data_IF_864868361513
#
_entry.id   IF_864868361513
#
_cell.length_a   1.000
_cell.length_b   1.000
_cell.length_c   1.000
_cell.angle_alpha   90.00
_cell.angle_beta   90.00
_cell.angle_gamma   90.00
#
_symmetry.space_group_name_H-M   'P 1'
#
loop_
_entity.id
_entity.type
_entity.pdbx_description
1 polymer ?
#
# COMPACT_ATOMS: atom_id res chain seq x y z
N UNK A 1 34.24 14.25 -10.89
CA UNK A 1 32.56 15.27 -10.99
C UNK A 1 31.90 13.75 -10.49
N UNK A 2 31.68 13.02 -9.49
CA UNK A 2 30.50 11.88 -8.93
C UNK A 2 29.22 12.31 -9.15
N UNK A 3 28.99 12.03 -10.52
CA UNK A 3 27.14 12.49 -11.11
C UNK A 3 26.57 11.52 -10.07
N UNK A 4 25.53 12.06 -8.65
CA UNK A 4 24.31 11.45 -8.64
C UNK A 4 23.47 10.97 -9.23
N UNK A 5 23.43 10.12 -10.07
CA UNK A 5 22.66 9.70 -10.72
C UNK A 5 21.12 9.12 -10.30
N UNK A 6 20.47 9.79 -10.08
CA UNK A 6 18.93 9.46 -10.22
C UNK A 6 18.74 8.27 -9.86
N UNK A 7 18.17 7.43 -9.15
CA UNK A 7 18.00 5.85 -8.76
C UNK A 7 16.53 6.27 -9.85
N UNK A 8 16.85 5.40 -10.67
CA UNK A 8 15.30 5.02 -11.48
C UNK A 8 14.57 4.52 -10.92
N UNK A 9 13.46 5.07 -11.16
CA UNK A 9 12.06 4.38 -10.68
C UNK A 9 11.79 3.18 -10.44
N UNK A 10 11.36 2.14 -9.65
CA UNK A 10 10.95 0.96 -9.84
C UNK A 10 10.22 0.61 -10.99
N UNK A 11 10.15 -0.33 -12.14
CA UNK A 11 9.52 -0.92 -12.77
C UNK A 11 7.76 -1.29 -12.34
N UNK A 12 7.42 -0.20 -13.31
CA UNK A 12 5.47 -0.21 -13.04
C UNK A 12 5.16 0.99 -11.51
N UNK A 13 6.44 1.56 -11.46
CA UNK A 13 5.74 2.86 -10.54
C UNK A 13 4.86 3.70 -10.94
N UNK A 14 3.58 4.20 -10.13
CA UNK A 14 2.85 5.01 -10.62
C UNK A 14 3.57 6.17 -10.41
N UNK A 15 3.59 7.52 -11.81
CA UNK A 15 4.11 8.55 -11.63
C UNK A 15 2.79 9.34 -10.70
N UNK A 16 3.69 10.62 -9.89
CA UNK A 16 3.37 11.12 -9.34
C UNK A 16 3.31 12.72 -9.93
N UNK A 17 3.99 12.75 -11.06
CA UNK A 17 4.10 14.33 -11.64
C UNK A 17 3.05 14.88 -12.23
N UNK A 18 1.72 13.71 -12.60
CA UNK A 18 -0.15 14.69 -12.92
C UNK A 18 -0.39 14.34 -11.76
N UNK A 19 -0.37 14.34 -10.95
CA UNK A 19 -1.30 14.18 -9.55
C UNK A 19 -1.67 15.79 -9.20
N UNK A 20 -3.08 16.48 -9.80
CA UNK A 20 -2.84 17.80 -9.06
C UNK A 20 -2.86 17.95 -7.45
N UNK A 21 -3.49 16.80 -6.95
CA UNK A 21 -4.01 16.81 -5.36
C UNK A 21 -3.06 16.57 -4.78
N UNK A 22 -1.58 15.88 -5.54
CA UNK A 22 -0.49 16.05 -4.23
C UNK A 22 0.35 17.52 -4.28
N UNK A 23 0.57 18.13 -3.24
CA UNK A 23 0.41 19.56 -3.20
C UNK A 23 2.24 18.90 -2.09
N UNK A 24 2.71 20.34 -2.13
CA UNK A 24 4.23 19.83 -0.64
C UNK A 24 3.89 20.02 -0.01
N UNK A 25 2.92 20.08 0.85
CA UNK A 25 2.41 19.71 2.16
C UNK A 25 2.16 18.01 2.17
N UNK A 26 2.14 17.09 1.45
CA UNK A 26 2.13 15.89 1.19
C UNK A 26 3.54 15.58 1.39
N UNK A 27 3.75 14.55 2.11
CA UNK A 27 5.47 13.51 2.17
C UNK A 27 4.97 11.77 2.02
N UNK A 28 6.16 11.52 0.96
CA UNK A 28 5.50 9.78 0.59
C UNK A 28 6.39 9.03 2.23
N UNK A 29 4.99 8.67 2.73
CA UNK A 29 4.83 7.62 3.87
C UNK A 29 5.11 6.43 3.50
N UNK A 30 4.64 5.45 2.67
CA UNK A 30 4.95 4.22 2.48
C UNK A 30 4.83 4.14 0.81
N UNK A 31 5.37 2.83 0.26
CA UNK A 31 5.13 2.40 -1.03
C UNK A 31 4.95 0.95 -0.77
N UNK A 32 4.30 0.45 -1.25
CA UNK A 32 3.82 -0.66 -1.76
C UNK A 32 3.80 -1.72 -3.23
N UNK A 33 4.37 -2.64 -3.18
CA UNK A 33 4.31 -3.82 -3.98
C UNK A 33 3.90 -5.02 -4.29
N UNK A 34 3.24 -5.53 -5.51
CA UNK A 34 2.73 -6.95 -5.55
C UNK A 34 3.24 -7.62 -6.17
N UNK A 35 3.48 -9.00 -5.88
CA UNK A 35 3.79 -9.82 -6.95
C UNK A 35 3.05 -11.23 -7.21
N UNK A 36 2.09 -10.58 -7.89
CA UNK A 36 0.85 -11.62 -8.43
C UNK A 36 1.57 -13.18 -8.67
N UNK A 37 2.60 -13.06 -9.26
CA UNK A 37 3.30 -14.51 -9.51
C UNK A 37 3.75 -15.45 -8.10
N UNK A 38 4.12 -14.39 -6.89
CA UNK A 38 4.32 -14.94 -6.17
C UNK A 38 3.55 -14.96 -4.95
N UNK A 39 2.29 -14.24 -5.08
CA UNK A 39 1.10 -13.62 -4.00
C UNK A 39 1.50 -13.50 -3.03
N UNK A 40 2.74 -12.47 -3.14
CA UNK A 40 3.48 -11.86 -1.67
C UNK A 40 2.92 -9.99 -2.00
N UNK A 41 2.86 -9.50 -1.05
CA UNK A 41 3.29 -8.03 -0.40
C UNK A 41 4.09 -7.71 -0.31
N UNK A 42 5.03 -6.54 0.15
CA UNK A 42 6.36 -5.99 0.08
C UNK A 42 6.02 -4.29 0.35
N UNK A 43 6.10 -3.92 1.61
CA UNK A 43 5.77 -2.78 1.71
C UNK A 43 7.41 -2.06 2.40
N UNK A 44 7.30 -1.28 2.04
CA UNK A 44 8.37 -0.03 2.84
C UNK A 44 7.98 1.35 3.29
N UNK A 45 7.70 1.50 5.26
CA UNK A 45 7.26 2.38 5.61
C UNK A 45 8.46 3.05 5.72
N UNK A 46 8.50 4.49 5.62
CA UNK A 46 8.66 5.54 6.58
C UNK A 46 8.83 6.28 7.41
N UNK A 47 9.40 6.19 8.51
CA UNK A 47 9.36 6.95 9.94
C UNK A 47 10.40 8.08 9.73
N UNK A 48 9.07 8.91 9.91
CA UNK A 48 9.37 10.47 10.40
C UNK A 48 9.30 10.93 11.70
N UNK A 49 9.32 11.70 12.52
CA UNK A 49 8.95 12.31 13.89
C UNK A 49 7.75 13.13 13.75
N UNK A 50 6.97 13.13 12.07
CA UNK A 50 6.12 14.14 11.77
C UNK A 50 4.22 13.96 11.72
N UNK A 51 4.11 12.33 12.10
CA UNK A 51 2.65 11.75 11.86
C UNK A 51 2.51 10.97 13.17
N UNK A 52 1.32 10.81 13.34
CA UNK A 52 1.04 9.78 14.12
C UNK A 52 0.37 8.40 13.88
N UNK A 53 0.67 7.59 14.52
CA UNK A 53 0.22 6.17 14.18
C UNK A 53 -0.99 5.89 13.31
N UNK A 54 -1.76 6.64 14.02
CA UNK A 54 -3.77 6.65 12.95
C UNK A 54 -3.79 7.41 12.31
N UNK A 55 -2.98 8.22 11.71
CA UNK A 55 -2.69 8.39 10.39
C UNK A 55 -2.46 7.98 9.25
N UNK A 56 -1.78 6.88 9.57
CA UNK A 56 -1.20 5.34 8.65
C UNK A 56 -2.58 4.74 8.43
N UNK A 57 -3.47 4.52 9.54
CA UNK A 57 -4.63 3.91 10.23
C UNK A 57 -5.30 3.98 9.07
N UNK A 58 -5.73 5.59 9.56
CA UNK A 58 -6.87 5.73 8.18
C UNK A 58 -6.27 6.04 6.84
N UNK A 59 -5.35 6.26 6.38
CA UNK A 59 -4.50 6.26 5.03
C UNK A 59 -5.21 4.53 4.55
N UNK A 60 -4.50 3.48 5.44
CA UNK A 60 -4.67 2.25 4.93
C UNK A 60 -6.37 1.79 4.90
N UNK A 61 -7.34 2.09 5.44
CA UNK A 61 -8.20 2.50 5.06
C UNK A 61 -9.05 2.67 3.58
N UNK A 62 -8.95 4.58 3.64
CA UNK A 62 -9.08 5.28 2.71
C UNK A 62 -8.16 4.22 1.25
N UNK A 63 -7.00 3.74 1.13
CA UNK A 63 -6.18 3.04 0.32
C UNK A 63 -7.40 1.65 -0.21
N UNK A 64 -8.03 0.66 0.89
CA UNK A 64 -8.64 -0.62 0.56
C UNK A 64 -10.25 0.18 0.15
N UNK A 65 -10.94 1.38 0.21
CA UNK A 65 -11.80 2.14 -0.64
C UNK A 65 -11.46 2.41 -1.84
N UNK A 66 -10.05 3.02 -2.00
CA UNK A 66 -9.82 3.28 -3.43
C UNK A 66 -9.87 2.49 -3.97
N UNK A 67 -9.16 1.39 -4.11
CA UNK A 67 -8.51 -0.65 -4.93
C UNK A 67 -10.19 -0.69 -5.00
N UNK A 68 -11.11 -1.13 -4.34
CA UNK A 68 -12.14 -1.30 -4.75
C UNK A 68 -12.92 -0.68 -5.55
N UNK A 69 -12.74 0.53 -5.52
CA UNK A 69 -13.30 1.28 -6.59
C UNK A 69 -13.03 1.05 -7.64
N UNK A 70 -11.50 0.97 -7.50
CA UNK A 70 -10.67 0.95 -8.95
C UNK A 70 -11.11 -0.43 -9.34
N UNK A 71 -11.28 -1.57 -8.68
CA UNK A 71 -11.79 -2.90 -9.21
C UNK A 71 -13.03 -3.02 -9.64
N UNK A 72 -13.87 -2.09 -9.36
CA UNK A 72 -15.11 -1.79 -9.51
C UNK A 72 -15.05 -1.58 -11.43
N UNK A 73 -14.14 -0.47 -11.52
CA UNK A 73 -14.01 0.11 -12.34
C UNK A 73 -13.36 -0.42 -13.56
N UNK A 74 -12.64 -1.48 -13.48
CA UNK A 74 -11.91 -2.40 -14.28
C UNK A 74 -11.77 -3.70 -13.94
N UNK A 75 -13.22 -4.02 -13.57
CA UNK A 75 -13.81 -5.95 -13.72
C UNK A 75 -15.07 -5.87 -13.20
N UNK A 76 -15.28 -7.28 -13.96
CA UNK A 76 -16.68 -6.92 -13.69
C UNK A 76 -17.75 -7.78 -12.65
N UNK A 77 -16.88 -6.78 -11.17
CA UNK A 77 -17.36 -6.80 -9.95
C UNK A 77 -18.15 -5.44 -9.44
N UNK A 78 -18.91 -5.95 -8.30
CA UNK A 78 -19.35 -4.60 -8.13
C UNK A 78 -18.15 -4.40 -6.54
N UNK A 79 -18.21 -2.84 -6.58
CA UNK A 79 -17.30 -2.58 -5.44
C UNK A 79 -17.72 -3.10 -3.73
N UNK A 80 -18.67 -3.67 -3.86
CA UNK A 80 -19.01 -4.63 -2.74
C UNK A 80 -18.04 -5.97 -2.72
N UNK A 81 -18.24 -6.70 -3.56
CA UNK A 81 -17.76 -7.81 -3.79
C UNK A 81 -16.19 -7.65 -3.73
N UNK A 82 -15.51 -6.29 -4.52
CA UNK A 82 -14.06 -6.20 -4.34
C UNK A 82 -14.10 -5.59 -3.17
N UNK A 83 -14.81 -4.66 -2.53
CA UNK A 83 -14.06 -4.69 -0.51
C UNK A 83 -14.36 -6.10 0.21
N UNK A 84 -15.22 -6.81 -0.27
CA UNK A 84 -15.20 -7.69 0.54
C UNK A 84 -14.38 -8.58 0.03
N UNK A 85 -13.66 -8.58 -0.84
CA UNK A 85 -12.47 -9.68 -1.27
C UNK A 85 -10.81 -8.99 -0.55
N UNK A 86 -11.09 -7.82 -0.56
CA UNK A 86 -9.69 -7.26 -0.54
C UNK A 86 -9.96 -7.26 1.12
N UNK A 87 -11.02 -7.34 1.91
CA UNK A 87 -11.05 -7.38 3.50
C UNK A 87 -10.73 -8.80 4.07
N UNK A 88 -11.17 -9.87 3.37
CA UNK A 88 -11.01 -10.95 3.32
C UNK A 88 -8.91 -10.96 2.96
N UNK A 89 -8.86 -10.57 2.28
CA UNK A 89 -6.85 -10.72 2.02
C UNK A 89 -6.37 -10.03 3.01
N UNK A 90 -6.89 -9.22 3.86
CA UNK A 90 -6.67 -8.36 4.95
C UNK A 90 -6.85 -9.19 5.99
N UNK A 91 -7.72 -9.55 6.27
CA UNK A 91 -8.08 -10.41 7.56
C UNK A 91 -7.15 -11.84 7.64
N UNK A 92 -7.04 -12.36 6.43
CA UNK A 92 -5.96 -13.93 6.33
C UNK A 92 -4.55 -13.05 6.69
N UNK A 93 -4.27 -11.84 6.15
CA UNK A 93 -2.82 -11.89 6.39
C UNK A 93 -2.46 -11.43 7.85
N UNK A 94 -3.59 -10.60 8.54
CA UNK A 94 -3.13 -9.92 9.79
C UNK A 94 -2.95 -11.28 10.58
N UNK A 95 -4.09 -12.19 10.38
CA UNK A 95 -3.68 -13.74 11.19
C UNK A 95 -2.33 -14.14 11.27
N UNK A 96 -2.03 -14.27 9.75
CA UNK A 96 -1.04 -14.79 9.51
C UNK A 96 0.13 -14.86 10.09
N UNK A 97 -0.09 -12.85 10.69
CA UNK A 97 1.51 -11.94 10.52
C UNK A 97 0.89 -12.50 12.41
N UNK A 98 0.07 -12.07 13.13
CA UNK A 98 -0.34 -12.56 14.13
C UNK A 98 0.77 -13.90 15.22
N UNK A 99 0.20 -14.87 13.98
CA UNK A 99 0.37 -16.42 14.45
C UNK A 99 2.02 -16.64 14.48
N UNK A 100 2.49 -15.69 13.55
CA UNK A 100 3.77 -16.02 13.24
C UNK A 100 4.94 -15.23 14.41
N UNK A 101 4.38 -14.34 14.82
CA UNK A 101 4.70 -13.11 15.97
C UNK A 101 4.71 -14.09 17.02
N UNK A 102 3.57 -15.17 17.70
CA UNK A 102 3.98 -15.95 18.74
C UNK A 102 4.82 -17.17 18.84
N UNK A 103 5.03 -17.22 17.20
CA UNK A 103 6.20 -18.68 17.18
C UNK A 103 7.15 -18.11 17.68
N UNK A 104 8.04 -16.82 17.19
CA UNK A 104 9.21 -16.30 17.00
C UNK A 104 9.49 -15.91 19.18
N UNK A 105 8.42 -15.81 19.55
CA UNK A 105 8.69 -15.76 21.15
C UNK A 105 8.85 -16.92 22.01
N UNK A 106 8.91 -18.21 21.09
CA UNK A 106 9.11 -19.34 22.39
C UNK A 106 10.70 -19.65 21.78
#
# INVERSE_FOLDING_TARGET
>A
MIGFGRKAEHPGAISVKESPTLTDDYFELARFWVSARQGRSHVLVGFQDRWDPELLGSLLVESIHTAAAGYAASRDISEDEALRRILQGFDEERARLGSESMKETK
#
